data_IF_249478153578
#
_entry.id   IF_249478153578
#
_cell.length_a   1.000
_cell.length_b   1.000
_cell.length_c   1.000
_cell.angle_alpha   90.00
_cell.angle_beta   90.00
_cell.angle_gamma   90.00
#
_symmetry.space_group_name_H-M   'P 1'
#
loop_
_entity.id
_entity.type
_entity.pdbx_description
1 polymer ?
#
# COMPACT_ATOMS: atom_id res chain seq x y z
N UNK A 1 -8.19 5.45 -2.67
CA UNK A 1 -8.28 4.58 -2.59
C UNK A 1 -9.63 4.10 -2.15
N UNK A 2 -10.03 4.78 -1.18
CA UNK A 2 -11.64 4.60 -0.34
C UNK A 2 -12.80 5.07 -1.26
N UNK A 3 -12.50 6.39 -1.85
CA UNK A 3 -13.12 7.44 -2.78
C UNK A 3 -13.13 6.33 -4.24
N UNK A 4 -12.40 5.75 -4.60
CA UNK A 4 -12.27 5.44 -5.92
C UNK A 4 -13.03 3.64 -5.81
N UNK A 5 -13.16 3.56 -4.55
CA UNK A 5 -14.15 2.39 -4.37
C UNK A 5 -15.49 2.62 -4.65
N UNK A 6 -15.76 3.48 -3.96
CA UNK A 6 -17.06 3.93 -3.76
C UNK A 6 -17.19 4.12 -5.42
N UNK A 7 -16.55 4.56 -6.12
CA UNK A 7 -16.73 4.74 -7.34
C UNK A 7 -16.75 3.89 -8.47
N UNK A 8 -16.59 2.80 -7.97
CA UNK A 8 -16.61 1.30 -8.53
C UNK A 8 -15.34 1.75 -9.55
N UNK A 9 -14.73 2.06 -9.54
CA UNK A 9 -13.42 1.74 -9.99
C UNK A 9 -12.52 0.26 -9.79
N UNK A 10 -11.51 -0.21 -10.96
CA UNK A 10 -10.85 -1.15 -10.28
C UNK A 10 -9.40 -0.61 -9.29
N UNK A 11 -9.38 -1.41 -7.90
CA UNK A 11 -8.18 -1.17 -7.30
C UNK A 11 -7.49 -2.85 -7.24
N UNK A 12 -6.29 -2.23 -7.45
CA UNK A 12 -5.44 -3.51 -6.71
C UNK A 12 -4.54 -2.80 -5.98
N UNK A 13 -3.81 -3.56 -4.81
CA UNK A 13 -3.10 -3.34 -3.90
C UNK A 13 -2.31 -4.38 -3.41
N UNK A 14 -0.72 -4.08 -3.33
CA UNK A 14 0.03 -4.83 -3.05
C UNK A 14 0.84 -4.01 -1.73
N UNK A 15 1.46 -4.97 -0.86
CA UNK A 15 1.53 -4.45 0.41
C UNK A 15 2.93 -5.05 0.98
N UNK A 16 3.99 -4.40 0.81
CA UNK A 16 5.27 -5.12 1.79
C UNK A 16 5.42 -4.59 3.26
N UNK A 17 6.00 -5.67 3.64
CA UNK A 17 5.80 -4.92 5.36
C UNK A 17 7.12 -5.21 5.42
N UNK A 18 8.05 -4.41 5.67
CA UNK A 18 9.13 -4.55 6.39
C UNK A 18 9.80 -4.74 7.67
N UNK A 19 10.30 -5.40 7.99
CA UNK A 19 10.76 -5.50 9.77
C UNK A 19 12.08 -5.68 9.81
N UNK A 20 12.73 -4.97 10.80
CA UNK A 20 14.30 -5.05 11.37
C UNK A 20 13.93 -6.27 11.63
N UNK A 21 15.21 -7.36 11.59
CA UNK A 21 15.84 -8.75 12.53
C UNK A 21 15.61 -8.43 14.05
N UNK A 22 15.48 -7.11 14.78
CA UNK A 22 15.15 -7.26 16.31
C UNK A 22 14.07 -6.82 16.52
N UNK A 23 12.71 -6.67 15.96
CA UNK A 23 11.71 -6.12 16.33
C UNK A 23 10.53 -7.22 16.18
N UNK A 24 9.35 -7.59 16.79
CA UNK A 24 8.28 -7.96 16.35
C UNK A 24 7.24 -6.77 15.64
N UNK A 25 7.91 -5.16 15.53
CA UNK A 25 7.17 -4.53 15.05
C UNK A 25 7.82 -4.10 13.66
N UNK A 26 6.73 -4.12 12.71
CA UNK A 26 7.33 -3.17 11.46
C UNK A 26 7.79 -2.13 11.51
N UNK A 27 8.80 -1.72 10.33
CA UNK A 27 9.32 -0.49 10.43
C UNK A 27 8.98 0.33 9.61
N UNK A 28 8.26 -0.07 8.31
CA UNK A 28 7.90 0.60 7.55
C UNK A 28 6.74 -0.21 6.59
N UNK A 29 6.12 0.06 5.54
CA UNK A 29 5.25 -0.31 4.59
C UNK A 29 5.43 0.34 3.30
N UNK A 30 5.48 -0.48 2.17
CA UNK A 30 5.76 -0.54 0.90
C UNK A 30 3.85 -0.85 0.20
N UNK A 31 3.26 0.40 -0.17
CA UNK A 31 2.22 0.15 -0.46
C UNK A 31 2.10 0.79 -2.19
N UNK A 32 2.14 -0.29 -2.76
CA UNK A 32 1.72 -0.06 -4.81
C UNK A 32 0.26 -0.62 -4.95
N UNK A 33 -0.36 0.15 -5.45
CA UNK A 33 -1.54 0.51 -5.85
C UNK A 33 -2.03 0.88 -7.01
N UNK A 34 -2.47 0.12 -7.99
CA UNK A 34 -3.55 0.97 -9.03
C UNK A 34 -4.58 1.32 -8.98
N UNK A 35 -5.36 2.37 -10.03
CA UNK A 35 -6.73 3.05 -10.14
C UNK A 35 -6.70 2.68 -11.10
N UNK A 36 -7.89 2.10 -11.96
CA UNK A 36 -7.93 1.67 -13.40
C UNK A 36 -6.76 1.89 -14.06
N UNK A 37 -6.00 0.91 -13.61
CA UNK A 37 -4.84 0.59 -14.35
C UNK A 37 -3.70 1.75 -13.85
N UNK A 38 -4.05 2.70 -13.26
CA UNK A 38 -2.81 3.87 -13.04
C UNK A 38 -2.50 3.49 -11.80
N UNK A 39 -1.13 3.60 -11.65
CA UNK A 39 -0.02 3.03 -10.93
C UNK A 39 0.36 4.39 -9.89
N UNK A 40 0.70 3.97 -8.13
CA UNK A 40 0.77 5.01 -7.32
C UNK A 40 1.60 3.89 -6.33
N UNK A 41 2.55 4.82 -5.60
CA UNK A 41 3.77 4.39 -4.85
C UNK A 41 3.54 5.07 -3.35
N UNK A 42 3.28 4.40 -2.82
CA UNK A 42 3.45 5.07 -0.77
C UNK A 42 4.54 4.44 0.00
N UNK A 43 5.31 5.07 0.31
CA UNK A 43 6.21 4.82 1.98
C UNK A 43 5.88 5.23 2.94
N UNK A 44 5.65 4.52 4.08
CA UNK A 44 4.93 4.48 5.43
C UNK A 44 6.06 4.32 6.36
N UNK A 45 6.68 5.06 6.81
CA UNK A 45 7.59 4.83 8.11
C UNK A 45 6.91 4.88 9.72
N UNK A 46 6.95 3.85 10.09
CA UNK A 46 6.58 3.71 11.75
C UNK A 46 6.83 4.73 12.88
#
# INVERSE_FOLDING_TARGET
MAKAIEQGKEVTVDIIVNYDSSSLRSISFEVNYTIDGVDFYEFIHN
#
